data_IF_754184481006
#
_entry.id   IF_754184481006
#
_cell.length_a   1.000
_cell.length_b   1.000
_cell.length_c   1.000
_cell.angle_alpha   90.00
_cell.angle_beta   90.00
_cell.angle_gamma   90.00
#
_symmetry.space_group_name_H-M   'P 1'
#
loop_
_entity.id
_entity.type
_entity.pdbx_description
1 polymer ?
#
# COMPACT_ATOMS: atom_id res chain seq x y z
N UNK A 1 -12.34 0.62 17.38
CA UNK A 1 -12.89 0.48 16.33
C UNK A 1 -12.26 1.40 15.33
N UNK A 2 -12.31 2.75 15.57
CA UNK A 2 -11.87 3.91 15.06
C UNK A 2 -10.50 3.28 14.01
N UNK A 3 -9.36 3.15 14.80
CA UNK A 3 -7.87 3.02 14.28
C UNK A 3 -7.86 1.87 13.43
N UNK A 4 -8.92 0.72 13.50
CA UNK A 4 -8.85 -0.68 12.45
C UNK A 4 -9.44 0.43 11.18
N UNK A 5 -10.60 0.61 11.32
CA UNK A 5 -11.13 1.44 9.96
C UNK A 5 -10.40 2.72 9.58
N UNK A 6 -9.41 3.21 10.12
CA UNK A 6 -8.21 4.22 9.56
C UNK A 6 -7.51 3.08 8.55
N UNK A 7 -6.96 2.36 9.46
CA UNK A 7 -6.11 1.24 8.61
C UNK A 7 -6.86 1.13 7.55
N UNK A 8 -7.85 0.42 7.44
CA UNK A 8 -8.60 -0.31 6.46
C UNK A 8 -8.45 0.80 5.30
N UNK A 9 -9.30 2.24 5.31
CA UNK A 9 -9.37 2.96 4.75
C UNK A 9 -8.28 3.27 3.83
N UNK A 10 -6.78 3.69 5.19
CA UNK A 10 -5.65 3.79 4.42
C UNK A 10 -4.71 2.89 3.76
N UNK A 11 -5.17 1.96 3.73
CA UNK A 11 -4.59 0.66 2.75
C UNK A 11 -5.22 0.63 1.67
N UNK A 12 -6.39 0.60 1.33
CA UNK A 12 -7.47 0.30 0.75
C UNK A 12 -6.93 1.93 -0.73
N UNK A 13 -6.98 2.96 -0.25
CA UNK A 13 -6.82 4.31 -0.37
C UNK A 13 -4.91 4.23 -1.12
N UNK A 14 -3.92 3.40 -0.30
CA UNK A 14 -2.84 3.82 -1.08
C UNK A 14 -2.79 2.39 -2.49
N UNK A 15 -3.48 1.31 -1.96
CA UNK A 15 -3.89 0.09 -2.93
C UNK A 15 -4.44 0.98 -4.71
N UNK A 16 -5.76 1.71 -4.43
CA UNK A 16 -6.03 2.51 -5.12
C UNK A 16 -5.22 3.75 -5.95
N UNK A 17 -4.52 4.58 -5.55
CA UNK A 17 -3.12 5.24 -5.68
C UNK A 17 -2.50 4.59 -6.54
N UNK A 18 -1.64 3.19 -5.87
CA UNK A 18 -0.38 2.69 -7.30
C UNK A 18 -1.63 1.88 -8.29
N UNK A 19 -2.67 2.04 -8.32
CA UNK A 19 -3.84 1.28 -9.34
C UNK A 19 -3.50 2.34 -10.32
N UNK A 20 -4.24 3.58 -9.94
CA UNK A 20 -3.93 4.73 -10.76
C UNK A 20 -2.75 5.33 -11.36
N UNK A 21 -1.27 4.74 -10.56
CA UNK A 21 -0.02 5.73 -11.24
C UNK A 21 0.67 4.16 -12.00
N UNK A 22 -0.34 2.71 -11.63
CA UNK A 22 0.08 1.63 -12.83
C UNK A 22 -0.22 1.60 -13.80
N UNK A 23 -1.84 2.24 -13.80
CA UNK A 23 -3.17 2.74 -14.92
C UNK A 23 -2.13 4.19 -16.21
N UNK A 24 -1.18 5.11 -15.24
CA UNK A 24 -0.81 6.28 -16.32
C UNK A 24 -1.57 7.45 -16.01
N UNK A 25 -2.52 6.77 -15.23
CA UNK A 25 -3.57 8.16 -14.99
C UNK A 25 -3.15 8.91 -13.93
N UNK A 26 -2.15 8.58 -12.94
CA UNK A 26 -1.67 9.46 -12.20
C UNK A 26 -0.18 9.40 -12.76
N UNK A 27 0.28 10.95 -13.26
CA UNK A 27 1.64 11.01 -13.68
C UNK A 27 3.01 11.25 -12.85
N UNK A 28 4.27 10.87 -13.03
CA UNK A 28 5.00 11.30 -12.21
C UNK A 28 5.17 12.78 -11.14
N UNK A 29 4.83 12.73 -10.33
CA UNK A 29 4.85 13.77 -9.56
C UNK A 29 5.55 13.88 -7.78
N UNK A 30 5.89 15.06 -7.44
CA UNK A 30 6.11 14.35 -5.86
C UNK A 30 5.07 14.56 -4.72
N UNK A 31 3.82 14.07 -4.93
CA UNK A 31 3.01 14.19 -3.85
C UNK A 31 2.19 12.66 -3.36
N UNK A 32 2.15 12.05 -4.86
CA UNK A 32 0.81 10.61 -4.66
C UNK A 32 2.02 9.90 -5.04
N UNK A 33 1.94 8.61 -4.57
CA UNK A 33 2.50 7.46 -5.21
C UNK A 33 4.02 7.10 -4.28
N UNK A 34 4.70 6.05 -4.87
CA UNK A 34 5.99 5.47 -4.66
C UNK A 34 7.31 6.91 -5.44
N UNK A 35 7.51 7.55 -4.35
CA UNK A 35 8.54 8.53 -4.79
C UNK A 35 9.65 8.49 -4.28
N UNK A 36 10.82 7.59 -5.32
CA UNK A 36 12.31 8.04 -5.41
C UNK A 36 12.58 8.32 -6.77
N UNK A 37 14.09 8.92 -6.42
CA UNK A 37 15.01 9.06 -7.04
C UNK A 37 15.00 8.60 -8.81
N UNK A 38 14.80 7.20 -9.16
CA UNK A 38 15.00 6.21 -10.10
C UNK A 38 12.86 6.51 -10.63
N UNK A 39 12.17 6.81 -9.41
CA UNK A 39 10.53 6.36 -9.94
C UNK A 39 10.09 7.61 -10.70
N UNK A 40 10.97 8.76 -10.44
CA UNK A 40 10.56 10.03 -11.45
C UNK A 40 11.47 10.40 -12.69
N UNK A 41 12.43 9.37 -12.87
CA UNK A 41 13.12 9.44 -13.83
C UNK A 41 12.70 9.44 -15.09
N UNK A 42 11.56 8.51 -14.91
CA UNK A 42 10.81 8.52 -16.85
C UNK A 42 9.06 7.94 -16.52
N UNK A 43 8.10 8.36 -17.42
CA UNK A 43 6.83 7.38 -16.77
C UNK A 43 6.56 6.05 -16.72
N UNK A 44 8.00 5.58 -17.28
CA UNK A 44 7.97 3.76 -17.72
C UNK A 44 8.33 3.39 -16.37
N UNK A 45 9.17 4.06 -15.67
CA UNK A 45 9.64 3.58 -14.33
C UNK A 45 8.58 3.86 -13.28
N UNK A 46 8.16 4.85 -13.62
CA UNK A 46 6.59 5.24 -12.60
C UNK A 46 5.60 4.06 -12.79
N UNK A 47 5.36 3.80 -13.64
CA UNK A 47 4.31 3.23 -14.13
C UNK A 47 4.97 1.68 -13.84
N UNK A 48 6.02 1.23 -13.65
CA UNK A 48 6.76 -0.08 -13.40
C UNK A 48 6.90 -0.16 -12.64
N UNK A 49 7.53 0.69 -11.60
CA UNK A 49 7.19 0.55 -9.97
C UNK A 49 6.03 0.01 -9.11
N UNK A 50 4.57 0.89 -9.65
CA UNK A 50 3.37 0.92 -9.38
C UNK A 50 3.07 -0.67 -9.86
N UNK A 51 3.03 -0.87 -10.78
CA UNK A 51 2.31 -2.52 -10.85
C UNK A 51 3.13 -2.95 -9.96
N UNK A 52 4.63 -3.16 -9.90
CA UNK A 52 5.07 -4.41 -8.69
C UNK A 52 5.09 -4.15 -7.68
N UNK A 53 4.18 -2.89 -6.92
CA UNK A 53 4.02 -2.51 -5.99
C UNK A 53 2.35 -2.92 -5.49
N UNK A 54 1.83 -3.04 -6.27
CA UNK A 54 0.55 -3.32 -6.25
C UNK A 54 -0.01 -4.88 -5.76
N UNK A 55 0.77 -5.62 -6.42
CA UNK A 55 0.79 -7.33 -5.40
C UNK A 55 0.92 -7.21 -3.80
N UNK A 56 2.10 -6.61 -3.51
CA UNK A 56 1.93 -6.61 -1.85
C UNK A 56 0.74 -5.34 -1.92
N UNK A 57 0.70 -4.45 -1.71
CA UNK A 57 -0.26 -3.57 -1.57
C UNK A 57 -1.63 -4.71 -1.94
N UNK A 58 -2.19 -5.10 -2.30
CA UNK A 58 -3.38 -6.14 -2.68
C UNK A 58 -3.17 -7.06 -1.20
N UNK A 59 -2.57 -7.44 -0.92
CA UNK A 59 -2.11 -8.18 0.19
C UNK A 59 -2.30 -8.16 1.47
N UNK A 60 -1.58 -6.57 1.50
CA UNK A 60 -1.78 -5.77 2.83
C UNK A 60 -2.91 -5.66 3.24
N UNK A 61 -3.42 -5.08 1.95
CA UNK A 61 -5.11 -4.77 2.00
C UNK A 61 -6.17 -5.87 2.43
N UNK A 62 -5.63 -6.78 1.34
CA UNK A 62 -6.78 -7.96 2.30
C UNK A 62 -6.66 -8.15 3.88
N UNK A 63 -5.20 -8.60 4.13
CA UNK A 63 -4.64 -8.85 5.49
C UNK A 63 -5.36 -7.98 6.72
N UNK A 64 -5.28 -6.62 6.72
CA UNK A 64 -5.97 -5.37 6.89
C UNK A 64 -7.33 -5.46 7.30
N UNK A 65 -7.94 -5.71 6.00
CA UNK A 65 -9.74 -6.12 6.09
C UNK A 65 -9.95 -7.34 6.75
N UNK A 66 -9.24 -8.27 6.83
CA UNK A 66 -9.58 -9.27 7.39
C UNK A 66 -9.28 -9.17 8.92
N UNK A 67 -8.12 -8.65 9.23
CA UNK A 67 -7.83 -7.86 11.15
C UNK A 67 -9.42 -7.08 11.39
N UNK A 68 -9.49 -5.59 10.52
CA UNK A 68 -10.61 -5.80 10.22
C UNK A 68 -12.50 -6.70 10.93
N UNK A 69 -12.26 -7.19 9.84
CA UNK A 69 -13.37 -7.97 9.96
C UNK A 69 -13.69 -9.43 11.06
N UNK A 70 -12.50 -9.61 11.78
CA UNK A 70 -12.34 -10.83 13.07
C UNK A 70 -12.25 -9.56 14.49
N UNK A 71 -12.10 -8.51 14.22
CA UNK A 71 -12.68 -7.70 15.11
C UNK A 71 -14.28 -7.69 16.05
N UNK A 72 -15.38 -7.50 15.20
CA UNK A 72 -16.16 -7.89 16.01
C UNK A 72 -16.75 -9.13 16.34
N UNK A 73 -16.10 -10.25 15.99
CA UNK A 73 -16.12 -11.36 16.27
C UNK A 73 -15.16 -11.80 17.69
N UNK A 74 -14.61 -10.82 18.48
CA UNK A 74 -14.03 -10.93 19.76
C UNK A 74 -12.54 -11.78 19.55
N UNK A 75 -12.26 -11.82 18.49
CA UNK A 75 -11.10 -12.54 18.10
C UNK A 75 -9.68 -11.61 18.71
N UNK A 76 -9.78 -10.50 18.79
CA UNK A 76 -8.94 -9.51 18.83
C UNK A 76 -9.72 -8.31 19.49
N UNK A 77 -8.80 -7.85 21.33
CA UNK A 77 -9.49 -7.13 21.43
C UNK A 77 -8.99 -5.43 20.64
N UNK A 78 -9.63 -4.65 21.16
CA UNK A 78 -9.82 -3.62 20.72
C UNK A 78 -8.43 -2.68 20.26
N UNK A 79 -7.78 -2.43 21.25
CA UNK A 79 -6.35 -2.04 20.77
C UNK A 79 -5.74 -2.70 20.24
N UNK A 80 -5.69 -4.16 20.50
CA UNK A 80 -4.65 -5.23 19.60
C UNK A 80 -4.86 -5.27 18.41
N UNK A 81 -6.41 -5.25 17.76
CA UNK A 81 -6.46 -5.18 16.53
C UNK A 81 -6.05 -4.07 15.71
N UNK A 82 -5.92 -2.47 16.37
CA UNK A 82 -5.85 -1.46 15.61
C UNK A 82 -4.03 -1.39 15.35
N UNK A 83 -3.33 -1.64 16.97
CA UNK A 83 -1.71 -1.93 16.44
C UNK A 83 -1.65 -2.64 15.65
N UNK A 84 -2.47 -4.27 15.47
CA UNK A 84 -1.74 -4.84 14.97
C UNK A 84 -2.13 -4.84 13.37
N UNK A 85 -3.37 -4.36 12.73
CA UNK A 85 -3.44 -3.48 11.44
C UNK A 85 -2.81 -2.30 11.13
N UNK A 86 -2.49 -1.31 12.49
CA UNK A 86 -1.52 -0.57 11.70
C UNK A 86 0.45 -1.46 11.52
N UNK A 87 0.68 -1.94 12.30
CA UNK A 87 1.71 -2.64 12.10
C UNK A 87 1.62 -3.49 10.81
N UNK A 88 0.83 -4.03 10.30
CA UNK A 88 0.63 -4.89 9.14
C UNK A 88 1.22 -3.67 8.01
N UNK A 89 0.16 -2.63 7.81
CA UNK A 89 -0.46 -1.78 7.19
C UNK A 89 1.73 -1.30 6.59
N UNK A 90 2.37 -0.66 7.46
CA UNK A 90 3.37 -0.26 7.54
C UNK A 90 4.43 -1.04 7.02
N UNK A 91 4.00 -2.15 7.37
CA UNK A 91 4.91 -3.85 7.19
C UNK A 91 4.57 -3.92 5.60
N UNK A 92 3.53 -3.71 4.99
CA UNK A 92 2.91 -4.15 3.80
C UNK A 92 3.37 -2.60 2.61
N UNK A 93 3.60 -1.40 3.21
CA UNK A 93 3.44 -0.26 2.30
C UNK A 93 5.17 -0.46 2.25
N UNK A 94 5.90 -1.09 3.43
CA UNK A 94 7.93 -0.87 2.94
C UNK A 94 8.09 -2.30 1.82
N UNK A 95 7.06 -3.04 2.05
CA UNK A 95 7.09 -4.52 1.31
C UNK A 95 6.65 -3.74 -0.23
N UNK A 96 5.68 -3.19 -0.39
CA UNK A 96 5.35 -2.41 -1.83
C UNK A 96 6.42 -1.80 -2.29
N UNK A 97 7.11 -0.74 -1.18
CA UNK A 97 7.74 0.30 -1.84
C UNK A 97 9.56 -0.37 -2.30
N UNK A 98 9.36 -1.15 -1.51
CA UNK A 98 10.82 -2.50 -1.74
C UNK A 98 10.69 -2.64 -3.35
N UNK A 99 9.69 -3.47 -3.40
CA UNK A 99 9.43 -4.00 -4.95
C UNK A 99 9.36 -3.37 -5.86
N UNK A 100 8.44 -2.41 -5.80
CA UNK A 100 8.27 -1.06 -6.88
C UNK A 100 9.50 -0.21 -7.16
N UNK A 101 10.45 0.14 -5.98
CA UNK A 101 11.97 0.74 -6.67
C UNK A 101 12.66 -0.33 -7.03
N UNK A 102 13.02 -1.95 -6.71
CA UNK A 102 13.87 -2.71 -7.26
C UNK A 102 13.44 -2.73 -8.22
N UNK A 103 12.20 -2.92 -8.90
CA UNK A 103 11.29 -3.64 -10.85
C UNK A 103 12.19 -2.10 -11.19
N UNK A 104 11.79 -0.61 -11.20
CA UNK A 104 11.81 0.34 -11.56
C UNK A 104 13.64 0.52 -11.38
N UNK A 105 14.21 0.22 -10.79
CA UNK A 105 15.98 -0.16 -11.20
C UNK A 105 16.53 -1.11 -12.28
N UNK A 106 15.98 -2.17 -12.40
CA UNK A 106 15.71 -3.15 -13.39
C UNK A 106 15.38 -2.76 -14.70
N UNK A 107 15.12 -1.42 -15.24
CA UNK A 107 14.99 -1.12 -15.98
C UNK A 107 15.80 0.02 -16.63
#
# INVERSE_FOLDING_TARGET
MLLSLIGLLAAAFSMLIAALCAAGVIPPNSILGLRSTVTLRSERAWQTAHRHALWPLAVTTAVVAAIWLLYPLGVLGDRAAGVVGLVVLIAGLLWGWSRGVRAAQAQ
#
